data_IF_171365035076
#
_entry.id   IF_171365035076
#
_cell.length_a   1.000
_cell.length_b   1.000
_cell.length_c   1.000
_cell.angle_alpha   90.00
_cell.angle_beta   90.00
_cell.angle_gamma   90.00
#
_symmetry.space_group_name_H-M   'P 1'
#
loop_
_entity.id
_entity.type
_entity.pdbx_description
1 polymer ?
#
# COMPACT_ATOMS: atom_id res chain seq x y z
N UNK A 1 -41.03 -7.42 50.92
CA UNK A 1 -40.95 -8.03 49.34
C UNK A 1 -39.97 -6.79 48.91
N UNK A 2 -38.98 -6.32 49.13
CA UNK A 2 -38.27 -5.23 48.25
C UNK A 2 -36.89 -6.09 47.48
N UNK A 3 -36.28 -6.75 47.56
CA UNK A 3 -35.07 -7.69 47.01
C UNK A 3 -35.04 -7.60 45.40
N UNK A 4 -36.15 -8.01 45.05
CA UNK A 4 -35.71 -8.33 43.57
C UNK A 4 -35.01 -7.15 42.67
N UNK A 5 -35.62 -6.32 42.61
CA UNK A 5 -35.46 -4.86 41.78
C UNK A 5 -33.54 -4.74 41.60
N UNK A 6 -33.14 -4.87 42.69
CA UNK A 6 -31.89 -4.36 43.20
C UNK A 6 -30.78 -5.69 42.06
N UNK A 7 -31.00 -6.91 42.55
CA UNK A 7 -30.17 -7.56 41.50
C UNK A 7 -30.60 -7.86 39.62
N UNK A 8 -31.69 -7.55 39.43
CA UNK A 8 -31.36 -7.44 38.11
C UNK A 8 -31.07 -6.01 37.41
N UNK A 9 -30.80 -4.72 38.54
CA UNK A 9 -30.16 -3.91 37.84
C UNK A 9 -28.40 -4.03 38.30
N UNK A 10 -28.08 -4.70 38.77
CA UNK A 10 -26.44 -5.35 38.85
C UNK A 10 -26.53 -6.23 38.19
N UNK A 11 -27.30 -7.34 37.50
CA UNK A 11 -26.91 -8.26 36.40
C UNK A 11 -27.18 -7.55 35.37
N UNK A 12 -27.98 -6.16 34.90
CA UNK A 12 -27.86 -5.51 33.62
C UNK A 12 -26.11 -4.86 33.48
N UNK A 13 -25.86 -4.54 34.66
CA UNK A 13 -24.87 -3.20 34.98
C UNK A 13 -23.58 -4.33 34.55
N UNK A 14 -23.47 -5.13 34.95
CA UNK A 14 -22.10 -6.50 34.77
C UNK A 14 -22.54 -7.27 33.30
N UNK A 15 -23.02 -7.45 32.89
CA UNK A 15 -23.41 -7.50 31.09
C UNK A 15 -22.79 -6.29 30.54
N UNK A 16 -23.54 -5.25 30.46
CA UNK A 16 -22.72 -4.16 29.91
C UNK A 16 -21.15 -3.86 30.27
N UNK A 17 -20.33 -3.93 31.29
CA UNK A 17 -19.55 -3.87 31.68
C UNK A 17 -18.66 -5.10 30.86
N UNK A 18 -19.19 -6.27 30.76
CA UNK A 18 -18.55 -7.06 29.82
C UNK A 18 -18.92 -7.25 28.27
N UNK A 19 -19.66 -6.53 27.79
CA UNK A 19 -19.74 -6.27 25.99
C UNK A 19 -18.48 -5.40 26.13
N UNK A 20 -18.71 -3.74 26.74
CA UNK A 20 -17.47 -2.93 27.28
C UNK A 20 -15.90 -3.45 27.27
N UNK A 21 -15.88 -4.28 27.94
CA UNK A 21 -14.18 -5.33 27.91
C UNK A 21 -14.05 -6.18 26.53
N UNK A 22 -14.81 -6.71 25.87
CA UNK A 22 -14.92 -7.41 25.33
C UNK A 22 -14.72 -6.72 23.74
N UNK A 23 -14.97 -5.10 23.69
CA UNK A 23 -14.77 -4.47 22.76
C UNK A 23 -13.17 -4.34 22.47
N UNK A 24 -12.71 -5.82 22.49
CA UNK A 24 -11.07 -4.93 22.01
C UNK A 24 -11.05 -3.68 21.10
N UNK A 25 -10.28 -2.71 21.59
CA UNK A 25 -9.91 -1.21 21.17
C UNK A 25 -9.18 -1.50 19.53
N UNK A 26 -10.12 -1.30 18.93
CA UNK A 26 -9.89 -1.61 17.28
C UNK A 26 -8.38 -0.78 17.53
N UNK A 27 -7.29 -1.05 17.56
CA UNK A 27 -5.83 -0.18 17.82
C UNK A 27 -5.59 0.66 16.36
N UNK A 28 -5.93 2.22 16.29
CA UNK A 28 -5.67 2.76 15.14
C UNK A 28 -4.00 2.33 15.01
N UNK A 29 -4.01 1.49 14.05
CA UNK A 29 -2.89 1.19 13.40
C UNK A 29 -2.46 2.37 12.81
N UNK A 30 -1.31 3.10 13.13
CA UNK A 30 -0.20 4.09 12.56
C UNK A 30 0.02 3.90 10.81
N UNK A 31 -0.61 4.52 9.88
CA UNK A 31 -0.28 4.18 8.42
C UNK A 31 1.46 4.40 8.68
N UNK A 32 1.64 3.17 8.16
CA UNK A 32 2.97 2.87 7.42
C UNK A 32 3.43 2.77 6.74
N UNK A 33 4.60 3.37 6.18
CA UNK A 33 5.25 3.24 4.87
C UNK A 33 6.90 2.72 4.64
N UNK A 34 7.23 1.60 4.35
CA UNK A 34 8.99 1.05 4.64
C UNK A 34 9.37 0.51 3.29
N UNK A 35 10.36 0.74 2.72
CA UNK A 35 11.21 -0.12 1.48
C UNK A 35 11.59 -1.33 2.34
N UNK A 36 11.02 -2.06 1.04
CA UNK A 36 11.62 -3.57 1.47
C UNK A 36 12.84 -4.11 1.14
N UNK A 37 13.17 -5.25 1.22
CA UNK A 37 14.37 -5.94 -0.13
C UNK A 37 13.79 -6.93 -0.40
N UNK A 38 13.38 -7.18 -1.83
CA UNK A 38 12.50 -8.19 -2.56
C UNK A 38 13.63 -9.09 -3.25
N UNK A 39 15.01 -8.78 -3.44
CA UNK A 39 16.02 -9.95 -4.35
C UNK A 39 15.86 -11.23 -3.40
N UNK A 40 15.87 -11.11 -2.24
CA UNK A 40 14.74 -12.45 -1.80
C UNK A 40 13.90 -12.44 -0.94
N UNK A 41 13.05 -13.69 -0.82
CA UNK A 41 11.89 -14.18 0.03
C UNK A 41 12.20 -13.03 0.93
N UNK A 42 11.54 -11.96 1.17
CA UNK A 42 10.82 -11.04 2.53
C UNK A 42 10.01 -11.81 3.21
N UNK A 43 9.67 -12.42 4.62
CA UNK A 43 9.21 -12.80 5.15
C UNK A 43 8.43 -12.27 6.89
N UNK A 44 8.52 -10.64 6.33
CA UNK A 44 8.29 -9.79 7.83
C UNK A 44 6.81 -9.53 7.41
N UNK A 45 6.40 -8.98 6.54
CA UNK A 45 5.04 -8.68 5.88
C UNK A 45 3.89 -9.38 5.63
N UNK A 46 2.73 -8.71 6.05
CA UNK A 46 1.12 -9.73 6.06
C UNK A 46 0.49 -8.18 4.73
N UNK A 47 0.81 -9.33 3.48
CA UNK A 47 0.26 -8.20 2.05
C UNK A 47 -1.41 -9.05 1.82
N UNK A 48 -1.26 -10.01 1.82
CA UNK A 48 -2.90 -10.21 1.48
C UNK A 48 -4.42 -10.32 2.57
N UNK A 49 -3.63 -9.44 3.22
CA UNK A 49 -4.42 -9.29 4.72
C UNK A 49 -4.83 -10.31 5.55
N UNK A 50 -4.48 -11.55 6.05
CA UNK A 50 -4.77 -12.83 6.24
C UNK A 50 -4.16 -12.54 8.17
N UNK A 51 -3.68 -11.71 8.57
CA UNK A 51 -2.90 -11.31 9.30
C UNK A 51 -1.69 -12.73 9.78
N UNK A 52 -1.08 -13.15 8.81
CA UNK A 52 -0.19 -13.68 8.66
C UNK A 52 0.86 -13.08 8.07
N UNK A 53 2.66 -13.86 8.06
CA UNK A 53 3.57 -12.90 7.38
C UNK A 53 3.83 -13.57 6.23
N UNK A 54 3.58 -13.17 4.94
CA UNK A 54 3.93 -13.24 3.55
C UNK A 54 5.19 -13.03 2.93
N UNK A 55 5.27 -13.97 2.17
CA UNK A 55 7.02 -14.18 1.36
C UNK A 55 6.92 -13.52 0.22
N UNK A 56 7.40 -12.46 0.39
CA UNK A 56 7.99 -11.28 -0.55
C UNK A 56 8.60 -11.22 -1.52
N UNK A 57 8.88 -11.82 -2.90
CA UNK A 57 10.24 -11.24 -3.50
C UNK A 57 9.36 -10.51 -4.88
N UNK A 58 10.06 -9.87 -5.43
CA UNK A 58 10.44 -9.60 -6.64
C UNK A 58 11.58 -9.89 -7.57
N UNK A 59 11.29 -10.41 -9.17
CA UNK A 59 12.11 -10.97 -9.91
C UNK A 59 11.34 -10.13 -11.45
N UNK A 60 13.08 -9.44 -12.08
CA UNK A 60 13.21 -9.01 -13.10
C UNK A 60 14.28 -8.96 -13.97
N UNK A 61 14.00 -8.91 -14.97
CA UNK A 61 14.87 -9.08 -16.24
C UNK A 61 15.40 -7.69 -17.01
N UNK A 62 16.39 -6.95 -17.17
CA UNK A 62 16.59 -6.51 -17.71
C UNK A 62 15.90 -6.03 -19.12
N UNK A 63 15.60 -5.07 -19.59
CA UNK A 63 14.86 -4.59 -20.71
C UNK A 63 13.63 -5.54 -20.92
N UNK A 64 12.80 -6.09 -20.25
CA UNK A 64 12.17 -7.63 -20.44
C UNK A 64 11.14 -7.14 -19.91
N UNK A 65 10.99 -7.50 -18.20
CA UNK A 65 9.94 -7.23 -17.10
C UNK A 65 9.96 -7.36 -15.89
N UNK A 66 9.23 -6.39 -14.47
CA UNK A 66 9.30 -6.76 -13.86
C UNK A 66 8.10 -7.64 -13.31
N UNK A 67 8.75 -8.19 -11.85
CA UNK A 67 7.40 -9.32 -11.71
C UNK A 67 7.25 -9.21 -10.28
N UNK A 68 6.23 -9.27 -9.41
CA UNK A 68 6.07 -9.36 -8.05
C UNK A 68 4.98 -10.79 -7.63
N UNK A 69 6.60 -11.62 -6.61
CA UNK A 69 5.68 -12.97 -6.33
C UNK A 69 5.38 -12.57 -5.17
N UNK A 70 4.16 -13.33 -4.55
CA UNK A 70 3.82 -13.55 -3.09
C UNK A 70 3.66 -14.96 -2.86
N UNK A 71 4.13 -15.61 -1.69
CA UNK A 71 3.95 -17.22 -1.47
C UNK A 71 4.29 -18.02 -2.42
N UNK A 72 4.98 -17.53 -3.34
CA UNK A 72 5.12 -17.97 -4.58
C UNK A 72 4.87 -18.15 -5.64
N UNK A 73 3.46 -17.34 -5.56
CA UNK A 73 2.43 -17.09 -6.98
C UNK A 73 3.10 -15.56 -7.50
N UNK A 74 3.22 -15.63 -8.87
CA UNK A 74 3.23 -13.93 -9.52
C UNK A 74 1.61 -13.70 -9.46
N UNK A 75 1.74 -12.49 -8.54
CA UNK A 75 0.98 -11.53 -8.23
C UNK A 75 0.25 -10.43 -9.38
N UNK A 76 1.85 -9.91 -10.15
CA UNK A 76 1.82 -8.79 -10.89
C UNK A 76 2.58 -9.50 -11.78
N UNK A 77 2.86 -8.63 -12.82
CA UNK A 77 4.06 -8.70 -13.91
C UNK A 77 3.80 -7.85 -14.75
N UNK A 78 4.94 -6.90 -15.48
CA UNK A 78 4.71 -5.74 -16.28
C UNK A 78 5.95 -6.08 -17.35
N UNK A 79 5.67 -5.87 -18.52
CA UNK A 79 6.63 -5.92 -19.51
C UNK A 79 7.27 -4.43 -19.72
N UNK A 80 7.55 -3.51 -18.78
CA UNK A 80 8.29 -2.48 -18.96
C UNK A 80 9.97 -2.69 -19.01
N UNK A 81 10.06 -2.09 -19.65
CA UNK A 81 11.75 -2.06 -20.15
C UNK A 81 12.42 -1.14 -18.51
N UNK A 82 13.10 -2.20 -17.62
CA UNK A 82 13.55 -1.67 -16.67
C UNK A 82 15.10 -1.89 -16.58
N UNK A 83 16.39 -1.16 -16.10
CA UNK A 83 17.38 -0.92 -15.84
C UNK A 83 18.28 -1.84 -14.80
N UNK A 84 17.63 -1.22 -13.43
CA UNK A 84 18.21 -1.28 -12.43
C UNK A 84 16.62 -2.10 -11.51
N UNK A 85 17.40 -2.16 -10.51
CA UNK A 85 16.64 -3.25 -9.73
C UNK A 85 15.21 -2.19 -9.05
N UNK A 86 14.02 -2.74 -8.89
CA UNK A 86 12.64 -2.15 -8.60
C UNK A 86 12.88 -1.94 -7.09
N UNK A 87 12.79 -0.81 -6.93
CA UNK A 87 12.05 0.05 -5.40
C UNK A 87 10.76 -0.81 -4.90
N UNK A 88 10.79 -1.45 -3.63
CA UNK A 88 9.27 -1.56 -3.73
C UNK A 88 9.37 -1.41 -1.78
N UNK A 89 8.20 -0.74 -1.39
CA UNK A 89 7.49 -0.02 -0.35
C UNK A 89 6.57 -1.36 0.26
N UNK A 90 6.52 -1.69 1.42
CA UNK A 90 5.32 -2.06 1.96
C UNK A 90 4.63 -0.78 2.65
N UNK A 91 3.90 -0.57 2.21
CA UNK A 91 2.64 0.77 2.77
C UNK A 91 1.40 0.05 3.63
N UNK A 92 0.98 0.37 4.57
CA UNK A 92 -0.34 -0.15 5.09
C UNK A 92 -1.23 1.45 5.61
N UNK A 93 -2.49 1.50 5.64
CA UNK A 93 -3.30 2.53 5.63
C UNK A 93 -3.40 2.53 7.04
N UNK A 94 -4.29 3.21 7.58
CA UNK A 94 -4.88 3.30 9.04
C UNK A 94 -5.87 2.47 9.25
N UNK A 95 -6.43 2.06 8.57
CA UNK A 95 -7.41 0.68 8.53
C UNK A 95 -6.90 -0.59 8.43
N UNK A 96 -5.41 -0.41 8.11
CA UNK A 96 -4.70 -1.85 8.27
C UNK A 96 -4.84 -2.32 7.24
N UNK A 97 -5.30 -2.17 5.90
CA UNK A 97 -5.20 -2.56 4.17
C UNK A 97 -3.57 -2.24 4.21
N UNK A 98 -2.95 -3.90 3.91
CA UNK A 98 -1.58 -2.95 3.45
C UNK A 98 -1.74 -3.16 1.63
N UNK A 99 -0.34 -2.18 2.03
CA UNK A 99 -0.29 -2.32 -0.48
C UNK A 99 1.21 -2.51 -0.63
N UNK A 100 1.82 -2.94 -1.75
CA UNK A 100 2.93 -2.18 -2.08
C UNK A 100 3.12 -1.08 -3.14
N UNK A 101 4.08 -0.63 -3.14
CA UNK A 101 4.42 0.53 -3.73
C UNK A 101 5.91 -0.06 -4.84
N UNK A 102 5.69 -0.11 -6.14
CA UNK A 102 6.82 -0.20 -6.76
C UNK A 102 7.01 0.59 -7.47
N UNK A 103 8.46 0.92 -7.74
CA UNK A 103 9.24 1.76 -8.59
C UNK A 103 9.87 0.98 -9.32
N UNK A 104 9.75 0.90 -10.64
CA UNK A 104 10.84 0.54 -11.77
C UNK A 104 11.54 1.63 -12.84
N UNK A 105 12.67 1.74 -12.85
CA UNK A 105 13.99 2.77 -13.02
C UNK A 105 14.32 2.03 -14.45
N UNK A 106 14.45 2.89 -15.54
CA UNK A 106 14.59 3.14 -16.63
C UNK A 106 16.51 3.78 -16.75
N UNK A 107 17.45 3.88 -17.67
CA UNK A 107 17.89 4.60 -17.80
C UNK A 107 17.70 6.49 -17.11
N UNK A 108 17.78 6.90 -16.06
CA UNK A 108 17.94 8.32 -15.77
C UNK A 108 16.61 9.15 -15.78
N UNK A 109 15.68 7.74 -15.49
CA UNK A 109 14.46 8.02 -15.90
C UNK A 109 13.43 6.84 -14.89
N UNK A 110 11.94 7.45 -14.30
CA UNK A 110 10.92 6.47 -13.96
C UNK A 110 10.34 5.83 -14.95
N UNK A 111 10.29 4.17 -15.25
CA UNK A 111 9.83 4.14 -16.36
C UNK A 111 8.23 3.34 -15.72
N UNK A 112 7.99 3.16 -14.65
CA UNK A 112 6.79 2.54 -14.08
C UNK A 112 6.27 2.84 -12.80
N UNK A 113 5.36 3.33 -12.22
CA UNK A 113 5.56 3.24 -10.87
C UNK A 113 3.49 2.23 -10.70
N UNK A 114 3.60 1.61 -9.76
CA UNK A 114 2.60 0.70 -9.48
C UNK A 114 2.07 0.37 -8.26
N UNK A 115 1.11 0.34 -7.94
CA UNK A 115 0.17 -0.07 -6.62
C UNK A 115 -0.19 -1.18 -6.57
N UNK A 116 0.08 -2.48 -5.57
CA UNK A 116 -0.08 -3.81 -6.21
C UNK A 116 -0.61 -4.27 -4.57
N UNK A 117 -2.44 -4.72 -4.01
CA UNK A 117 -2.96 -4.87 -3.47
C UNK A 117 -3.78 -6.38 -3.56
N UNK A 118 -4.69 -6.67 -1.94
CA UNK A 118 -5.10 -7.30 -2.33
C UNK A 118 -6.91 -6.99 -1.95
N UNK A 119 -7.78 -7.29 -2.94
CA UNK A 119 -9.29 -7.08 -2.13
C UNK A 119 -10.35 -8.82 -2.45
N UNK A 120 -10.32 -9.04 -1.91
CA UNK A 120 -11.71 -9.92 -1.56
C UNK A 120 -10.57 -11.19 -2.03
N UNK A 121 -9.61 -11.33 -1.29
CA UNK A 121 -8.12 -12.15 -1.74
C UNK A 121 -7.78 -12.60 -2.73
N UNK A 122 -7.96 -11.63 -3.50
CA UNK A 122 -7.69 -11.11 -4.91
C UNK A 122 -6.26 -10.29 -5.63
N UNK A 123 -5.58 -10.16 -6.34
CA UNK A 123 -3.97 -9.11 -6.01
C UNK A 123 -4.82 -8.40 -7.60
N UNK A 124 -4.87 -7.57 -6.99
CA UNK A 124 -4.97 -6.16 -7.74
C UNK A 124 -3.80 -5.53 -7.69
N UNK A 125 -3.97 -4.34 -9.24
CA UNK A 125 -2.84 -3.44 -9.79
C UNK A 125 -3.17 -2.56 -10.41
N UNK A 126 -2.43 -0.97 -10.05
CA UNK A 126 -2.94 -0.15 -10.39
C UNK A 126 -1.56 0.57 -10.92
N UNK A 127 -1.38 0.51 -12.56
CA UNK A 127 -0.32 1.03 -13.12
C UNK A 127 -0.72 2.57 -12.93
N UNK A 128 0.85 3.53 -12.79
CA UNK A 128 0.28 4.78 -12.13
C UNK A 128 0.37 5.35 -13.99
N UNK A 129 0.12 5.64 -14.70
CA UNK A 129 -0.38 6.63 -15.63
C UNK A 129 0.58 8.09 -15.71
N UNK A 130 1.40 8.66 -16.32
CA UNK A 130 2.14 9.63 -16.53
C UNK A 130 2.25 10.49 -17.19
N UNK A 131 1.29 10.33 -18.28
CA UNK A 131 0.09 11.01 -18.97
C UNK A 131 2.22 11.28 -20.27
N UNK A 132 1.80 11.91 -21.19
CA UNK A 132 2.42 12.52 -22.12
C UNK A 132 3.68 13.77 -21.41
N UNK A 133 3.74 13.23 -20.15
CA UNK A 133 4.98 14.43 -19.76
C UNK A 133 6.30 13.94 -20.06
N UNK A 134 6.99 13.80 -20.60
CA UNK A 134 8.07 13.64 -20.56
C UNK A 134 9.22 12.70 -20.04
N UNK A 135 10.26 12.77 -19.83
CA UNK A 135 10.95 12.12 -18.89
C UNK A 135 10.86 12.40 -17.54
N UNK A 136 10.07 11.40 -16.75
CA UNK A 136 10.49 11.62 -15.29
C UNK A 136 11.26 11.25 -14.52
N UNK A 137 11.54 11.97 -13.59
CA UNK A 137 13.19 11.72 -13.12
C UNK A 137 12.96 10.63 -11.69
N UNK A 138 11.83 11.00 -11.09
CA UNK A 138 11.22 9.83 -10.01
C UNK A 138 10.26 10.52 -9.46
N UNK A 139 10.51 9.54 -7.99
CA UNK A 139 9.30 10.28 -7.02
C UNK A 139 10.17 10.67 -5.76
N UNK A 140 9.49 12.23 -6.11
CA UNK A 140 10.25 13.45 -4.99
C UNK A 140 9.53 13.23 -3.43
N UNK A 141 8.52 12.40 -3.10
CA UNK A 141 7.81 12.43 -1.56
C UNK A 141 7.03 11.32 -1.94
N UNK A 142 6.72 10.87 -0.83
CA UNK A 142 5.40 10.06 -0.60
C UNK A 142 5.05 10.24 0.71
N UNK A 143 3.67 9.85 0.69
CA UNK A 143 2.92 9.93 2.20
C UNK A 143 1.85 9.06 2.27
N UNK A 144 1.35 8.21 3.46
CA UNK A 144 0.29 7.80 3.82
C UNK A 144 -0.32 8.25 5.05
N UNK A 145 -1.48 8.78 5.04
CA UNK A 145 -2.71 9.17 5.85
C UNK A 145 -3.69 9.00 6.03
N UNK A 146 -3.83 8.29 6.55
CA UNK A 146 -5.64 8.04 6.85
C UNK A 146 -5.73 6.81 5.94
N UNK A 147 -6.58 6.65 4.82
CA UNK A 147 -7.16 6.23 4.10
C UNK A 147 -6.15 6.60 2.83
N UNK A 148 -5.37 7.38 2.80
CA UNK A 148 -4.45 8.17 1.71
C UNK A 148 -3.46 8.21 1.49
N UNK A 149 -2.91 7.34 0.18
CA UNK A 149 -1.66 7.26 -0.56
C UNK A 149 -1.36 8.70 -1.17
N UNK A 150 -0.07 9.14 -1.11
CA UNK A 150 -0.39 10.35 -1.95
C UNK A 150 1.64 10.50 -2.63
N UNK A 151 1.64 10.48 -3.62
CA UNK A 151 2.49 10.65 -4.57
C UNK A 151 3.03 11.76 -5.37
N UNK A 152 4.42 12.10 -5.01
CA UNK A 152 4.43 13.63 -5.77
C UNK A 152 5.72 13.30 -6.12
N UNK A 153 5.76 13.35 -8.04
CA UNK A 153 6.79 12.93 -8.92
C UNK A 153 7.54 14.36 -9.54
N UNK A 154 8.57 14.22 -9.73
CA UNK A 154 9.18 15.08 -10.07
C UNK A 154 10.04 14.72 -11.83
N UNK A 155 9.73 16.23 -12.66
CA UNK A 155 9.97 16.12 -14.02
C UNK A 155 11.47 16.80 -14.45
N UNK A 156 12.25 16.06 -14.93
CA UNK A 156 13.31 16.47 -15.40
C UNK A 156 12.79 18.05 -16.50
N UNK A 157 13.12 19.51 -16.04
CA UNK A 157 13.15 20.49 -16.80
C UNK A 157 14.31 21.29 -17.92
N UNK A 158 15.49 20.61 -18.60
CA UNK A 158 16.26 21.19 -19.35
C UNK A 158 17.24 20.38 -18.40
N UNK A 159 18.56 20.50 -18.84
CA UNK A 159 19.76 19.68 -17.80
C UNK A 159 19.88 19.86 -16.67
N UNK A 160 19.43 21.22 -15.64
CA UNK A 160 19.64 20.91 -14.18
C UNK A 160 18.50 21.44 -13.91
N UNK A 161 17.31 21.70 -14.09
CA UNK A 161 15.96 21.64 -13.52
C UNK A 161 14.96 21.04 -13.55
N UNK A 162 14.24 20.43 -11.93
CA UNK A 162 13.53 19.66 -11.86
C UNK A 162 12.18 20.50 -11.65
N UNK A 163 11.01 19.78 -11.89
CA UNK A 163 9.52 20.95 -11.86
C UNK A 163 9.04 19.79 -11.38
N UNK A 164 8.54 19.62 -9.78
CA UNK A 164 7.67 18.83 -9.05
C UNK A 164 6.16 19.08 -9.91
N UNK A 165 5.50 17.96 -10.39
CA UNK A 165 4.36 17.44 -10.26
C UNK A 165 3.35 17.52 -9.49
N UNK A 166 1.83 18.10 -10.08
CA UNK A 166 0.51 17.73 -9.34
C UNK A 166 0.91 16.00 -8.45
N UNK A 167 0.40 16.12 -7.03
CA UNK A 167 0.51 14.72 -6.93
C UNK A 167 -0.34 14.08 -6.91
N UNK A 168 -0.33 12.64 -7.12
CA UNK A 168 -1.49 11.49 -7.35
C UNK A 168 -1.66 11.28 -6.24
N UNK A 169 -2.70 11.14 -5.73
CA UNK A 169 -2.95 10.77 -5.04
C UNK A 169 -4.25 9.54 -4.66
N UNK A 170 -4.48 8.60 -4.13
CA UNK A 170 -5.28 7.19 -3.85
C UNK A 170 -5.82 7.25 -2.49
N UNK A 171 -7.10 7.17 -2.60
CA UNK A 171 -7.70 6.67 -1.49
C UNK A 171 -8.25 5.53 -1.08
N UNK A 172 -8.18 4.42 -0.59
CA UNK A 172 -8.91 3.44 0.07
C UNK A 172 -10.06 3.82 0.30
N UNK A 173 -11.19 3.41 -0.13
CA UNK A 173 -12.69 3.49 -0.08
C UNK A 173 -13.30 2.10 -0.66
N UNK A 174 -14.31 1.48 0.19
CA UNK A 174 -14.81 0.98 -0.10
C UNK A 174 -14.60 -0.80 -0.84
N UNK A 175 -13.36 -1.09 0.13
CA UNK A 175 -12.54 -2.61 0.03
C UNK A 175 -12.41 -2.03 -1.29
N UNK A 176 -11.32 -0.85 -1.91
CA UNK A 176 -10.52 -0.53 -3.17
C UNK A 176 -9.88 0.38 -2.96
N UNK A 177 -9.04 0.61 -3.99
CA UNK A 177 -7.79 1.96 -3.75
C UNK A 177 -8.06 2.56 -5.36
N UNK A 178 -8.11 3.56 -5.33
CA UNK A 178 -8.82 4.46 -6.14
C UNK A 178 -8.13 5.83 -6.64
N UNK A 179 -7.54 5.74 -7.66
CA UNK A 179 -7.13 7.32 -8.09
C UNK A 179 -8.32 8.56 -7.68
N UNK A 180 -7.51 9.88 -6.55
CA UNK A 180 -8.50 10.87 -6.88
C UNK A 180 -8.20 12.40 -7.87
N UNK A 181 -6.99 11.90 -8.40
CA UNK A 181 -6.71 12.79 -9.19
C UNK A 181 -7.24 12.85 -10.91
N UNK A 182 -7.98 13.39 -11.36
CA UNK A 182 -8.17 13.34 -13.17
C UNK A 182 -6.72 14.27 -13.19
N UNK A 183 -5.88 13.34 -13.45
CA UNK A 183 -5.04 14.20 -14.34
C UNK A 183 -5.24 15.43 -15.51
#
# INVERSE_FOLDING_TARGET
MKKSKNVKFAALMLFVCAVLFCMKPVGVQASTMQTINTKRPCKSYDITGDNKKDSIQTKWAFDEYVSVIVNGKTIYKDKTPIEYDPTVRYCRFENGTPFLFIESYGVNELAQATIVYYKNSKPKSINLDFGDYGWLYGVSDLSVSGNTFTVQYSLMTGSTGFTRLKPCVFVYKDGDIKSDVRI
#
